data_IF_499086083866
#
_entry.id   IF_499086083866
#
_cell.length_a   1.000
_cell.length_b   1.000
_cell.length_c   1.000
_cell.angle_alpha   90.00
_cell.angle_beta   90.00
_cell.angle_gamma   90.00
#
_symmetry.space_group_name_H-M   'P 1'
#
loop_
_entity.id
_entity.type
_entity.pdbx_description
1 polymer ?
#
# COMPACT_ATOMS: atom_id res chain seq x y z
N UNK A 1 27.39 0.99 -6.77
CA UNK A 1 25.99 1.04 -7.45
C UNK A 1 25.08 -0.01 -7.22
N UNK A 2 23.41 0.35 -6.67
CA UNK A 2 22.73 -0.89 -6.81
C UNK A 2 21.55 -0.69 -7.77
N UNK A 3 21.16 -1.81 -7.76
CA UNK A 3 19.55 -1.88 -8.57
C UNK A 3 19.01 -2.86 -8.39
N UNK A 4 17.92 -2.34 -8.26
CA UNK A 4 16.47 -3.33 -7.37
C UNK A 4 16.51 -4.61 -8.50
N UNK A 5 16.06 -5.49 -7.88
CA UNK A 5 15.97 -7.00 -8.92
C UNK A 5 14.99 -7.36 -9.54
N UNK A 6 14.90 -8.40 -10.45
CA UNK A 6 13.52 -8.90 -11.16
C UNK A 6 13.04 -9.77 -10.14
N UNK A 7 12.04 -9.49 -9.99
CA UNK A 7 11.19 -10.44 -9.09
C UNK A 7 9.66 -10.92 -9.44
N UNK A 8 9.61 -11.64 -10.21
CA UNK A 8 8.21 -11.89 -10.52
C UNK A 8 7.28 -12.08 -9.42
N UNK A 9 7.75 -12.85 -8.03
CA UNK A 9 6.86 -13.09 -6.89
C UNK A 9 6.71 -11.19 -6.47
N UNK A 10 7.62 -10.44 -6.24
CA UNK A 10 7.23 -9.03 -5.96
C UNK A 10 6.64 -8.61 -6.94
N UNK A 11 6.74 -8.68 -8.20
CA UNK A 11 5.30 -8.12 -9.37
C UNK A 11 3.74 -8.25 -9.00
N UNK A 12 3.84 -9.82 -8.88
CA UNK A 12 2.78 -10.39 -8.26
C UNK A 12 1.71 -9.56 -7.06
N UNK A 13 2.76 -9.84 -5.58
CA UNK A 13 2.57 -8.98 -4.55
C UNK A 13 2.28 -7.70 -4.93
N UNK A 14 2.95 -6.64 -5.92
CA UNK A 14 2.80 -5.47 -6.28
C UNK A 14 1.52 -5.35 -6.96
N UNK A 15 1.23 -5.94 -7.67
CA UNK A 15 -0.32 -5.65 -8.95
C UNK A 15 -1.86 -6.06 -7.79
N UNK A 16 -1.21 -6.89 -6.52
CA UNK A 16 -2.43 -6.84 -5.12
C UNK A 16 -3.45 -5.59 -5.06
N UNK A 17 -2.90 -4.22 -5.01
CA UNK A 17 -3.45 -3.10 -4.35
C UNK A 17 -4.50 -2.23 -5.88
N UNK A 18 -3.32 -2.68 -7.38
CA UNK A 18 -4.20 -2.39 -8.24
C UNK A 18 -5.37 -3.27 -8.64
N UNK A 19 -5.00 -4.76 -8.41
CA UNK A 19 -6.37 -5.53 -8.82
C UNK A 19 -7.44 -5.29 -7.78
N UNK A 20 -7.23 -5.03 -6.30
CA UNK A 20 -8.32 -4.50 -5.52
C UNK A 20 -8.97 -2.82 -5.88
N UNK A 21 -8.12 -2.41 -6.46
CA UNK A 21 -9.34 -0.94 -6.90
C UNK A 21 -9.38 -1.00 -8.15
N UNK A 22 -9.01 -1.66 -8.85
CA UNK A 22 -9.86 -1.92 -10.33
C UNK A 22 -11.26 -2.91 -9.88
N UNK A 23 -11.16 -4.06 -8.76
CA UNK A 23 -12.57 -4.54 -8.95
C UNK A 23 -13.64 -3.78 -8.49
N UNK A 24 -13.05 -2.95 -7.21
CA UNK A 24 -14.27 -2.18 -7.08
C UNK A 24 -14.48 -1.07 -7.90
N UNK A 25 -13.68 -0.87 -8.58
CA UNK A 25 -14.24 0.68 -9.29
C UNK A 25 -15.08 -0.62 -10.40
N UNK A 26 -14.87 -1.37 -11.33
CA UNK A 26 -15.54 -2.42 -12.14
C UNK A 26 -16.84 -2.95 -11.44
N UNK A 27 -16.76 -3.18 -9.89
CA UNK A 27 -18.29 -3.03 -9.51
C UNK A 27 -19.14 -2.27 -9.49
N UNK A 28 -18.26 -1.14 -8.73
CA UNK A 28 -19.31 0.29 -8.75
C UNK A 28 -20.05 0.59 -10.54
N UNK A 29 -18.87 0.82 -11.79
CA UNK A 29 -19.25 0.68 -12.93
C UNK A 29 -20.63 -0.05 -13.55
N UNK A 30 -20.20 -1.36 -12.86
CA UNK A 30 -21.64 -2.46 -13.02
C UNK A 30 -23.06 -2.52 -12.30
N UNK A 31 -23.26 -1.92 -10.93
CA UNK A 31 -23.97 -1.33 -10.42
C UNK A 31 -24.79 -0.06 -10.92
N UNK A 32 -23.89 0.90 -11.58
CA UNK A 32 -23.98 2.50 -12.18
C UNK A 32 -24.94 1.64 -13.68
N UNK A 33 -24.47 0.65 -14.56
CA UNK A 33 -25.23 0.11 -15.71
C UNK A 33 -25.92 -0.52 -15.36
N UNK A 34 -26.47 -1.74 -14.52
CA UNK A 34 -27.22 -2.19 -14.06
C UNK A 34 -28.86 -1.00 -13.65
N UNK A 35 -28.11 0.04 -13.09
CA UNK A 35 -29.38 1.05 -12.46
C UNK A 35 -29.57 1.54 -13.81
N UNK A 36 -28.38 2.03 -14.62
CA UNK A 36 -28.82 3.34 -15.80
C UNK A 36 -29.65 2.18 -16.72
N UNK A 37 -29.73 1.06 -17.10
CA UNK A 37 -30.50 0.49 -18.38
C UNK A 37 -29.97 -1.08 -18.38
N UNK A 38 -31.07 -1.28 -17.20
CA UNK A 38 -30.74 -3.02 -16.87
C UNK A 38 -30.99 -4.10 -17.49
N UNK A 39 -31.40 -3.81 -18.91
CA UNK A 39 -31.52 -4.72 -20.25
C UNK A 39 -29.87 -4.19 -20.30
N UNK A 40 -29.02 -3.44 -20.63
CA UNK A 40 -27.83 -3.37 -21.29
C UNK A 40 -26.10 -3.60 -20.71
N UNK A 41 -26.85 -4.62 -19.67
CA UNK A 41 -25.93 -5.17 -18.49
C UNK A 41 -24.58 -5.76 -19.50
N UNK A 42 -23.48 -5.37 -19.28
CA UNK A 42 -22.45 -6.38 -19.83
C UNK A 42 -22.30 -7.66 -19.58
N UNK A 43 -22.16 -8.55 -20.40
CA UNK A 43 -22.25 -9.76 -20.20
C UNK A 43 -20.90 -10.50 -18.73
N UNK A 44 -21.11 -11.59 -17.98
CA UNK A 44 -19.90 -11.57 -16.99
C UNK A 44 -18.46 -11.72 -17.79
N UNK A 45 -18.41 -12.07 -18.85
CA UNK A 45 -17.38 -12.70 -19.45
C UNK A 45 -16.55 -11.60 -20.30
N UNK A 46 -17.58 -10.03 -20.00
CA UNK A 46 -16.74 -9.42 -21.04
C UNK A 46 -16.51 -8.39 -19.99
N UNK A 47 -17.08 -8.57 -19.21
CA UNK A 47 -16.58 -7.32 -17.25
C UNK A 47 -15.39 -7.98 -16.98
N UNK A 48 -15.23 -9.19 -16.86
CA UNK A 48 -13.86 -10.44 -16.92
C UNK A 48 -12.08 -9.66 -17.99
N UNK A 49 -13.24 -9.56 -19.03
CA UNK A 49 -12.12 -9.55 -19.87
C UNK A 49 -11.33 -8.11 -19.88
N UNK A 50 -12.09 -7.08 -19.63
CA UNK A 50 -11.91 -5.45 -19.63
C UNK A 50 -10.75 -5.49 -17.78
N UNK A 51 -11.89 -6.26 -16.83
CA UNK A 51 -10.79 -6.24 -15.55
C UNK A 51 -9.66 -7.07 -15.82
N UNK A 52 -9.00 -7.85 -16.52
CA UNK A 52 -8.03 -8.50 -16.71
C UNK A 52 -6.99 -7.90 -17.56
N UNK A 53 -7.49 -7.28 -18.78
CA UNK A 53 -7.04 -6.27 -19.88
C UNK A 53 -6.88 -4.96 -19.27
N UNK A 54 -7.08 -4.71 -17.85
CA UNK A 54 -6.78 -3.19 -17.50
C UNK A 54 -5.28 -3.90 -16.08
N UNK A 55 -5.34 -4.70 -15.28
CA UNK A 55 -4.40 -5.42 -14.21
C UNK A 55 -3.02 -5.43 -15.55
N UNK A 56 -3.42 -6.50 -16.79
CA UNK A 56 -2.76 -6.46 -17.39
C UNK A 56 -1.71 -5.38 -18.57
N UNK A 57 -2.37 -4.46 -18.50
CA UNK A 57 -1.59 -3.14 -18.94
C UNK A 57 -0.87 -2.65 -18.06
N UNK A 58 -1.93 -2.56 -16.72
CA UNK A 58 -0.91 -1.85 -15.41
C UNK A 58 0.69 -2.82 -14.88
N UNK A 59 0.38 -4.01 -14.90
CA UNK A 59 1.48 -4.85 -15.21
C UNK A 59 2.62 -4.54 -16.18
N UNK A 60 2.28 -4.39 -17.27
CA UNK A 60 3.06 -4.18 -18.60
C UNK A 60 3.67 -2.92 -17.90
N UNK A 61 3.32 -1.70 -17.52
CA UNK A 61 3.58 -0.28 -17.83
C UNK A 61 4.75 -0.46 -16.73
N UNK A 62 3.85 -1.10 -15.03
CA UNK A 62 4.89 -1.59 -14.40
C UNK A 62 6.47 -1.87 -14.39
N UNK A 63 6.70 -3.06 -15.17
CA UNK A 63 7.43 -3.70 -15.38
C UNK A 63 8.48 -2.86 -16.49
N UNK A 64 7.42 -2.05 -17.33
CA UNK A 64 8.47 -1.59 -18.48
C UNK A 64 9.04 -0.47 -17.74
N UNK A 65 8.43 0.56 -16.02
CA UNK A 65 8.55 1.47 -15.59
C UNK A 65 10.14 0.81 -14.69
N UNK A 66 10.36 -0.29 -14.20
CA UNK A 66 10.80 -1.06 -13.35
C UNK A 66 12.43 -1.22 -14.16
N UNK A 67 12.05 -1.58 -15.69
CA UNK A 67 13.27 -1.86 -16.29
C UNK A 67 14.11 -0.39 -16.87
N UNK A 68 13.10 0.74 -16.52
CA UNK A 68 13.88 1.77 -16.84
C UNK A 68 14.77 2.40 -15.93
N UNK A 69 13.98 2.39 -14.79
CA UNK A 69 14.37 2.79 -13.67
C UNK A 69 15.69 1.87 -13.26
N UNK A 70 16.42 0.38 -13.40
CA UNK A 70 17.18 0.09 -13.40
C UNK A 70 18.06 0.14 -13.98
N UNK A 71 17.77 0.47 -15.43
CA UNK A 71 18.71 1.05 -16.50
C UNK A 71 19.45 2.56 -16.06
N UNK A 72 18.91 3.36 -15.38
CA UNK A 72 19.53 4.41 -14.74
C UNK A 72 20.17 4.57 -13.34
N UNK A 73 20.24 3.05 -13.23
CA UNK A 73 20.61 2.83 -11.55
C UNK A 73 19.81 3.36 -10.40
N UNK A 74 18.58 3.77 -10.34
CA UNK A 74 17.60 4.53 -9.77
C UNK A 74 17.09 3.19 -8.62
N UNK A 75 17.27 3.20 -7.42
CA UNK A 75 17.24 2.04 -6.37
C UNK A 75 16.52 3.04 -5.65
N UNK A 76 15.54 4.17 -5.59
CA UNK A 76 15.12 4.23 -4.19
C UNK A 76 13.51 4.39 -4.45
N UNK A 77 12.55 3.87 -3.08
CA UNK A 77 11.41 3.45 -2.71
C UNK A 77 11.04 4.01 -3.05
N UNK A 78 10.78 5.37 -3.04
CA UNK A 78 10.08 6.77 -3.16
C UNK A 78 10.29 6.95 -4.73
N UNK A 79 11.10 6.62 -5.57
CA UNK A 79 11.06 6.51 -7.26
C UNK A 79 10.19 5.59 -7.89
N UNK A 80 10.55 4.14 -7.15
CA UNK A 80 9.47 3.57 -7.28
C UNK A 80 7.82 3.54 -7.37
N UNK A 81 7.58 3.82 -5.94
CA UNK A 81 6.44 4.83 -5.83
C UNK A 81 6.16 6.09 -7.00
N UNK A 82 6.47 6.56 -7.15
CA UNK A 82 6.15 7.75 -8.13
C UNK A 82 6.37 7.13 -9.87
N UNK A 83 6.62 5.94 -9.91
CA UNK A 83 6.95 5.53 -11.46
C UNK A 83 5.64 4.55 -10.91
N UNK A 84 5.71 3.94 -9.99
CA UNK A 84 3.98 3.04 -9.93
C UNK A 84 3.05 4.12 -10.08
N UNK A 85 2.71 5.05 -9.80
CA UNK A 85 1.85 6.47 -9.85
C UNK A 85 1.64 6.91 -11.65
N UNK A 86 2.75 6.95 -11.86
CA UNK A 86 3.07 7.84 -13.63
C UNK A 86 2.00 6.45 -14.38
N UNK A 87 2.54 5.48 -13.84
CA UNK A 87 2.30 3.94 -15.06
C UNK A 87 0.98 3.49 -14.77
N UNK A 88 0.28 3.67 -13.70
CA UNK A 88 -0.67 3.50 -13.41
C UNK A 88 -2.37 4.56 -13.94
N UNK A 89 -1.35 6.21 -13.58
CA UNK A 89 -2.09 7.00 -14.83
C UNK A 89 -2.34 6.54 -15.99
N UNK A 90 -1.01 6.74 -16.21
CA UNK A 90 -0.90 6.55 -17.77
C UNK A 90 -1.78 4.79 -18.23
N UNK A 91 -1.68 4.06 -17.73
CA UNK A 91 -2.76 3.12 -17.68
C UNK A 91 -4.13 3.41 -18.26
N UNK A 92 -4.70 3.92 -16.59
CA UNK A 92 -6.04 4.95 -17.02
C UNK A 92 -6.16 5.44 -18.13
N UNK A 93 -5.15 6.27 -18.38
CA UNK A 93 -5.21 7.47 -19.94
C UNK A 93 -5.14 6.19 -21.05
N UNK A 94 -4.48 4.96 -21.47
CA UNK A 94 -4.55 4.32 -22.20
C UNK A 94 -6.02 3.31 -22.45
N UNK A 95 -6.71 3.12 -20.98
CA UNK A 95 -7.80 2.59 -20.91
C UNK A 95 -9.14 3.38 -21.08
N UNK A 96 -8.79 4.82 -21.13
CA UNK A 96 -9.89 5.72 -21.17
C UNK A 96 -9.88 5.37 -22.85
N UNK A 97 -8.99 5.68 -23.86
CA UNK A 97 -8.50 6.20 -24.73
C UNK A 97 -8.82 4.74 -25.60
N UNK A 98 -9.10 3.57 -25.26
CA UNK A 98 -9.23 2.09 -25.88
C UNK A 98 -10.36 1.34 -25.67
N UNK A 99 -11.28 1.97 -24.90
CA UNK A 99 -12.50 1.90 -24.30
C UNK A 99 -12.40 0.29 -23.67
N UNK A 100 -11.70 0.33 -22.64
CA UNK A 100 -11.22 -0.66 -21.67
C UNK A 100 -11.38 -0.62 -20.33
N UNK A 101 -13.04 0.03 -20.41
CA UNK A 101 -13.96 0.57 -18.69
C UNK A 101 -15.08 -0.05 -19.51
N UNK A 102 -15.51 -0.06 -18.13
CA UNK A 102 -17.53 -0.90 -18.60
C UNK A 102 -18.26 0.74 -18.65
N UNK A 103 -17.70 1.75 -18.12
CA UNK A 103 -18.76 2.87 -18.71
C UNK A 103 -17.30 4.20 -18.74
N UNK A 104 -18.14 5.17 -19.81
CA UNK A 104 -17.61 5.91 -20.17
C UNK A 104 -17.23 7.06 -19.18
N UNK A 105 -16.43 7.91 -18.79
CA UNK A 105 -16.27 8.86 -17.74
C UNK A 105 -17.28 9.88 -18.67
N UNK A 106 -17.80 10.70 -17.67
CA UNK A 106 -18.78 11.52 -17.79
C UNK A 106 -17.19 12.78 -17.35
N UNK A 107 -18.28 13.68 -18.94
CA UNK A 107 -17.42 15.06 -18.63
C UNK A 107 -17.15 15.53 -17.18
N UNK A 108 -15.82 15.96 -17.23
CA UNK A 108 -15.23 16.69 -15.56
C UNK A 108 -14.63 15.23 -14.99
N UNK A 109 -14.99 14.36 -14.77
CA UNK A 109 -14.80 13.55 -13.77
C UNK A 109 -13.50 12.23 -14.16
N UNK A 110 -12.83 12.50 -15.01
CA UNK A 110 -11.83 11.97 -15.83
C UNK A 110 -10.24 12.50 -14.69
N UNK A 111 -9.99 13.15 -14.22
CA UNK A 111 -9.38 13.45 -13.04
C UNK A 111 -9.77 12.49 -11.91
N UNK A 112 -10.80 12.39 -11.46
CA UNK A 112 -11.18 12.21 -9.89
C UNK A 112 -11.00 10.17 -9.94
N UNK A 113 -11.77 9.86 -11.14
CA UNK A 113 -11.51 8.60 -11.23
C UNK A 113 -10.21 8.41 -11.89
N UNK A 114 -8.98 9.04 -12.13
CA UNK A 114 -7.99 8.55 -12.46
C UNK A 114 -6.79 8.30 -11.05
N UNK A 115 -7.55 9.43 -9.83
CA UNK A 115 -6.39 9.59 -8.81
C UNK A 115 -6.88 8.17 -7.79
N UNK A 116 -7.59 7.63 -7.90
CA UNK A 116 -7.78 6.45 -6.59
C UNK A 116 -6.50 4.78 -7.84
N UNK A 117 -6.59 4.55 -8.93
CA UNK A 117 -5.77 4.22 -9.77
C UNK A 117 -4.57 4.44 -9.59
N UNK A 118 -4.13 5.74 -9.56
CA UNK A 118 -2.90 6.14 -9.04
C UNK A 118 -2.61 6.56 -7.93
N UNK A 119 -2.65 6.32 -7.14
CA UNK A 119 -2.52 6.18 -5.40
C UNK A 119 -2.24 4.10 -5.55
N UNK A 120 -3.03 3.56 -6.24
CA UNK A 120 -2.92 2.40 -6.12
C UNK A 120 -1.55 1.92 -6.84
N UNK A 121 -1.32 2.78 -7.77
CA UNK A 121 -0.11 2.82 -8.36
C UNK A 121 1.35 3.25 -7.63
N UNK A 122 0.93 4.24 -6.77
CA UNK A 122 2.22 4.09 -6.02
C UNK A 122 2.55 3.39 -4.73
N UNK A 123 1.67 2.94 -4.51
CA UNK A 123 1.53 2.04 -3.44
C UNK A 123 2.10 0.59 -4.07
N UNK A 124 1.37 0.12 -5.32
CA UNK A 124 2.07 -0.92 -6.32
C UNK A 124 3.47 -0.68 -6.66
N UNK A 125 4.49 0.47 -7.04
CA UNK A 125 5.49 1.06 -7.27
C UNK A 125 6.27 0.58 -5.85
N UNK A 126 6.02 0.95 -4.86
CA UNK A 126 6.88 1.28 -3.69
C UNK A 126 7.18 -0.32 -3.20
N UNK A 127 6.03 -1.29 -3.25
CA UNK A 127 6.06 -2.84 -3.04
C UNK A 127 6.74 -3.69 -3.88
N UNK A 128 6.74 -2.98 -4.68
CA UNK A 128 7.87 -3.74 -5.65
C UNK A 128 9.41 -3.59 -5.55
N UNK A 129 9.05 -2.40 -5.64
CA UNK A 129 11.05 -1.77 -4.39
C UNK A 129 11.44 -2.08 -3.22
N UNK A 130 10.19 -2.78 -2.78
CA UNK A 130 10.72 -3.09 -1.34
C UNK A 130 10.37 -4.55 -1.29
N UNK A 131 9.80 -5.22 -2.22
CA UNK A 131 10.09 -7.20 -1.98
C UNK A 131 10.71 -7.33 -3.22
N UNK A 132 11.26 -6.44 -3.95
CA UNK A 132 12.25 -7.10 -4.96
C UNK A 132 13.81 -7.00 -4.05
N UNK A 133 13.77 -6.40 -3.54
CA UNK A 133 15.33 -6.51 -3.31
C UNK A 133 16.20 -5.61 -3.69
N UNK A 134 17.76 -5.48 -3.65
CA UNK A 134 18.35 -4.98 -4.65
C UNK A 134 19.64 -5.61 -4.05
N UNK A 135 20.69 -5.97 -5.93
CA UNK A 135 21.25 -6.27 -6.26
C UNK A 135 22.64 -5.45 -7.11
N UNK A 136 24.10 -5.27 -6.84
CA UNK A 136 24.78 -4.84 -7.49
C UNK A 136 24.63 -4.61 -8.74
N UNK A 137 24.80 -3.20 -9.19
CA UNK A 137 24.61 -3.22 -10.81
C UNK A 137 25.70 -3.53 -11.42
N UNK A 138 25.18 -4.74 -12.84
CA UNK A 138 26.42 -5.16 -13.08
C UNK A 138 27.40 -4.38 -13.41
N UNK A 139 27.83 -3.21 -13.84
CA UNK A 139 28.92 -2.47 -14.04
C UNK A 139 29.68 -2.40 -12.82
N UNK A 140 29.89 -2.98 -12.07
CA UNK A 140 30.71 -3.20 -10.81
C UNK A 140 31.17 -4.75 -10.59
N UNK A 141 32.86 -4.73 -10.81
CA UNK A 141 33.22 -6.32 -10.78
C UNK A 141 32.26 -7.08 -9.56
N UNK A 142 32.20 -8.34 -10.33
CA UNK A 142 31.48 -9.66 -9.07
C UNK A 142 32.24 -9.56 -8.00
N UNK A 143 31.86 -9.01 -6.98
CA UNK A 143 32.70 -9.41 -5.42
C UNK A 143 32.59 -10.88 -5.78
N UNK A 144 33.92 -11.67 -5.22
CA UNK A 144 33.53 -13.55 -5.97
C UNK A 144 32.15 -13.44 -5.16
N UNK A 145 31.80 -14.63 -4.87
CA UNK A 145 31.04 -15.19 -4.27
C UNK A 145 31.14 -15.92 -3.03
N UNK A 146 32.38 -16.22 -2.53
CA UNK A 146 33.05 -16.65 -1.54
C UNK A 146 33.59 -15.21 -0.23
N UNK A 147 33.63 -14.06 -0.61
CA UNK A 147 33.28 -12.70 0.01
C UNK A 147 32.02 -12.17 -0.07
N UNK A 148 31.43 -12.37 -0.32
CA UNK A 148 29.75 -12.31 -0.36
C UNK A 148 29.04 -13.08 0.40
N UNK A 149 29.22 -14.35 0.22
CA UNK A 149 28.87 -15.27 1.75
C UNK A 149 28.89 -15.57 2.93
N UNK A 150 30.61 -14.47 2.77
CA UNK A 150 31.14 -14.11 3.98
C UNK A 150 31.00 -12.82 4.55
N UNK A 151 30.04 -12.17 3.90
CA UNK A 151 29.25 -10.77 4.35
C UNK A 151 28.92 -10.69 5.31
N UNK A 152 29.61 -10.37 6.22
CA UNK A 152 29.52 -10.41 8.08
C UNK A 152 28.08 -9.87 7.91
N UNK A 153 27.06 -10.81 8.54
CA UNK A 153 25.66 -10.29 9.23
C UNK A 153 26.12 -9.96 10.87
N UNK A 154 25.00 -8.53 10.84
CA UNK A 154 24.78 -8.13 11.57
C UNK A 154 23.78 -9.15 12.62
N UNK A 155 24.79 -9.93 13.92
CA UNK A 155 24.28 -10.45 14.83
C UNK A 155 23.91 -9.83 16.01
N UNK A 156 22.95 -9.22 16.07
CA UNK A 156 22.81 -8.26 17.13
C UNK A 156 21.48 -7.58 17.09
N UNK A 157 21.14 -7.20 18.31
CA UNK A 157 19.53 -6.39 18.77
C UNK A 157 19.04 -5.22 17.85
N UNK A 158 17.87 -5.90 17.28
CA UNK A 158 17.11 -5.06 16.49
C UNK A 158 16.50 -4.14 16.49
N UNK A 159 15.84 -3.03 16.18
CA UNK A 159 14.54 -2.07 16.47
C UNK A 159 13.75 -2.18 15.07
N UNK A 160 12.49 -1.95 15.00
CA UNK A 160 11.77 -1.32 13.56
C UNK A 160 12.43 0.10 13.90
N UNK A 161 13.13 0.73 12.43
CA UNK A 161 13.13 1.63 11.62
C UNK A 161 12.22 2.36 11.92
N UNK A 162 12.63 3.88 12.36
CA UNK A 162 11.04 4.92 12.02
C UNK A 162 11.39 5.31 10.20
N UNK A 163 9.67 5.22 9.61
CA UNK A 163 9.81 5.24 8.36
C UNK A 163 8.44 6.22 7.95
N UNK A 164 8.75 7.30 7.10
CA UNK A 164 7.82 8.22 6.90
C UNK A 164 7.21 7.84 5.62
N UNK A 165 7.72 6.98 4.71
CA UNK A 165 6.85 6.06 3.90
C UNK A 165 6.24 5.38 4.58
N UNK A 166 6.43 4.37 5.40
CA UNK A 166 5.59 3.76 6.30
C UNK A 166 4.58 3.93 7.01
N UNK A 167 4.57 5.28 7.59
CA UNK A 167 3.94 5.68 8.13
C UNK A 167 2.86 6.48 7.22
N UNK A 168 3.01 7.11 6.15
CA UNK A 168 1.98 7.57 4.91
C UNK A 168 0.92 6.32 4.57
N UNK A 169 1.92 5.20 4.26
CA UNK A 169 0.73 3.70 3.58
C UNK A 169 0.23 3.50 4.54
N UNK A 170 0.94 3.38 5.92
CA UNK A 170 -0.43 3.40 6.69
C UNK A 170 -1.22 3.86 7.09
N UNK A 171 -1.25 4.99 7.60
CA UNK A 171 -2.29 6.08 7.75
C UNK A 171 -3.35 6.49 6.50
N UNK A 172 -3.14 6.46 5.21
CA UNK A 172 -4.21 6.30 4.09
C UNK A 172 -4.95 4.97 4.35
N UNK A 173 -4.86 3.46 5.58
CA UNK A 173 -5.16 2.73 5.23
C UNK A 173 -6.41 2.62 5.67
N UNK A 174 -6.92 3.58 7.15
CA UNK A 174 -8.62 3.55 7.14
C UNK A 174 -9.26 4.04 6.07
N UNK A 175 -8.71 4.98 5.29
CA UNK A 175 -9.48 5.90 4.40
C UNK A 175 -9.91 4.64 3.11
N UNK A 176 -8.95 3.68 2.59
CA UNK A 176 -9.28 2.80 1.88
C UNK A 176 -10.29 1.73 2.35
N UNK A 177 -10.54 1.31 3.36
CA UNK A 177 -10.88 0.22 4.45
C UNK A 177 -12.65 0.86 4.46
N UNK A 178 -12.27 1.84 5.10
CA UNK A 178 -13.58 3.02 5.20
C UNK A 178 -14.55 2.66 3.98
N UNK A 179 -13.96 3.67 2.81
CA UNK A 179 -14.49 4.19 1.57
C UNK A 179 -15.25 2.73 0.81
N UNK A 180 -14.16 1.59 1.17
CA UNK A 180 -14.55 0.42 0.42
C UNK A 180 -15.47 -0.65 1.63
N UNK A 181 -15.83 -0.27 3.10
CA UNK A 181 -16.88 -0.63 3.49
C UNK A 181 -18.16 0.00 3.14
N UNK A 182 -18.26 1.87 3.73
CA UNK A 182 -19.12 2.45 3.25
C UNK A 182 -20.39 2.38 1.48
N UNK A 183 -19.15 2.24 0.94
CA UNK A 183 -19.75 1.67 -0.53
C UNK A 183 -20.29 0.58 -0.59
N UNK A 184 -19.43 -0.47 0.01
CA UNK A 184 -20.58 -1.78 -0.31
C UNK A 184 -21.62 -1.89 0.75
N UNK A 185 -22.03 -1.17 2.07
CA UNK A 185 -22.93 -1.08 2.64
C UNK A 185 -24.25 -0.65 1.93
N UNK A 186 -23.90 0.86 1.49
CA UNK A 186 -24.56 1.57 0.54
C UNK A 186 -25.29 0.80 -0.47
N UNK A 187 -24.82 -0.57 -1.23
CA UNK A 187 -24.87 -0.60 -1.80
C UNK A 187 -26.00 -1.95 -1.75
N UNK A 188 -25.98 -2.03 -0.42
CA UNK A 188 -26.49 -3.68 -0.09
C UNK A 188 -28.17 -2.59 0.43
N UNK A 189 -28.07 -1.00 0.68
CA UNK A 189 -29.30 -0.57 1.12
C UNK A 189 -30.07 -0.49 0.18
N UNK A 190 -32.12 -1.10 0.52
CA UNK A 190 -32.72 -0.57 -0.42
C UNK A 190 -32.87 0.17 -1.10
N UNK A 191 -33.09 1.09 -2.45
CA UNK A 191 -33.16 2.03 -3.00
C UNK A 191 -32.04 3.07 -3.34
N UNK A 192 -30.70 2.16 -2.88
CA UNK A 192 -29.47 3.23 -3.47
C UNK A 192 -29.00 3.14 -4.03
N UNK A 193 -29.35 1.87 -5.19
CA UNK A 193 -29.00 1.11 -6.87
C UNK A 193 -30.47 2.52 -7.07
N UNK A 194 -31.70 2.32 -7.10
CA UNK A 194 -32.70 2.91 -7.59
C UNK A 194 -32.33 4.49 -7.65
N UNK A 195 -32.06 5.04 -6.44
CA UNK A 195 -31.31 6.80 -6.75
C UNK A 195 -30.18 6.66 -7.37
N UNK A 196 -29.05 6.14 -7.53
CA UNK A 196 -27.71 6.47 -8.16
C UNK A 196 -28.14 6.02 -9.76
N UNK A 197 -29.59 5.55 -9.98
CA UNK A 197 -29.57 5.30 -11.40
C UNK A 197 -30.41 6.86 -11.82
N UNK A 198 -31.08 7.57 -11.51
CA UNK A 198 -32.40 8.14 -11.18
C UNK A 198 -31.73 9.12 -12.24
N UNK A 199 -31.89 10.31 -12.95
CA UNK A 199 -31.67 11.59 -13.84
C UNK A 199 -29.94 11.39 -14.20
N UNK A 200 -29.82 13.19 -13.58
CA UNK A 200 -28.43 13.07 -13.39
C UNK A 200 -27.17 12.61 -12.78
N UNK A 201 -27.80 11.60 -12.18
CA UNK A 201 -27.27 10.44 -11.13
C UNK A 201 -25.63 9.78 -11.88
N UNK A 202 -25.59 9.42 -12.93
CA UNK A 202 -24.53 8.64 -13.23
C UNK A 202 -23.00 9.75 -12.97
N UNK A 203 -23.18 10.46 -13.35
CA UNK A 203 -22.13 11.22 -12.80
C UNK A 203 -21.90 11.28 -11.35
N UNK A 204 -22.84 11.04 -10.54
CA UNK A 204 -22.93 11.37 -8.99
C UNK A 204 -22.12 9.39 -9.19
N UNK A 205 -22.47 8.79 -9.38
CA UNK A 205 -22.30 7.85 -8.98
C UNK A 205 -20.86 7.60 -9.34
N UNK A 206 -20.51 8.08 -10.55
CA UNK A 206 -19.20 8.01 -10.59
C UNK A 206 -17.85 7.84 -9.87
N UNK A 207 -18.54 9.91 -9.89
CA UNK A 207 -17.79 10.69 -8.25
C UNK A 207 -17.81 10.67 -6.92
N UNK A 208 -18.96 9.93 -6.36
CA UNK A 208 -18.79 9.76 -5.19
C UNK A 208 -18.07 8.84 -4.05
N UNK A 209 -17.80 7.90 -5.04
CA UNK A 209 -16.48 6.90 -4.33
C UNK A 209 -15.18 7.60 -4.11
N UNK A 210 -14.42 8.76 -5.02
CA UNK A 210 -13.84 9.07 -5.49
C UNK A 210 -13.88 10.24 -4.49
N UNK A 211 -15.06 10.93 -4.18
CA UNK A 211 -15.29 12.07 -3.43
C UNK A 211 -15.35 11.63 -2.13
N UNK A 212 -15.69 10.57 -1.84
CA UNK A 212 -15.97 9.66 -0.58
C UNK A 212 -14.46 9.67 -0.16
N UNK A 213 -13.96 8.80 -0.81
CA UNK A 213 -12.66 8.40 -0.44
C UNK A 213 -11.39 9.51 -0.31
N UNK A 214 -11.83 10.51 -0.76
CA UNK A 214 -10.92 11.92 -0.75
C UNK A 214 -11.31 12.70 0.29
N UNK A 215 -12.48 12.38 0.56
CA UNK A 215 -12.79 12.85 2.09
C UNK A 215 -12.36 12.30 3.62
N UNK A 216 -12.73 10.89 3.12
CA UNK A 216 -12.18 10.08 4.36
C UNK A 216 -10.91 10.27 4.63
N UNK A 217 -9.89 10.23 3.28
CA UNK A 217 -8.58 10.47 3.43
C UNK A 217 -7.90 11.52 4.10
N UNK A 218 -9.01 12.77 3.99
CA UNK A 218 -8.70 14.19 4.17
C UNK A 218 -9.06 13.98 6.38
N UNK A 219 -9.76 13.31 6.16
CA UNK A 219 -10.34 13.61 7.48
C UNK A 219 -9.31 12.32 8.47
N UNK A 220 -8.88 11.19 7.77
CA UNK A 220 -8.46 10.45 8.71
C UNK A 220 -6.78 10.31 8.75
N UNK A 221 -6.79 10.89 7.62
CA UNK A 221 -4.55 10.64 7.88
C UNK A 221 -3.94 11.33 8.52
N UNK A 222 -4.30 12.39 9.27
CA UNK A 222 -3.42 13.43 10.40
C UNK A 222 -3.91 12.27 11.57
N UNK A 223 -4.93 11.90 11.63
CA UNK A 223 -4.98 11.49 12.90
C UNK A 223 -4.21 9.90 12.64
N UNK A 224 -5.01 9.10 11.80
CA UNK A 224 -4.02 7.77 11.70
C UNK A 224 -2.18 7.82 11.40
N UNK A 225 -1.82 8.87 11.00
CA UNK A 225 -0.12 9.03 11.19
C UNK A 225 0.06 8.92 12.45
N UNK A 226 -1.13 10.15 13.28
CA UNK A 226 -0.46 10.01 15.06
C UNK A 226 -0.84 8.86 15.49
N UNK A 227 -1.80 8.11 14.91
CA UNK A 227 -1.66 6.52 16.10
C UNK A 227 -0.34 5.76 15.36
N UNK A 228 -0.41 5.70 14.21
CA UNK A 228 0.90 5.04 13.91
C UNK A 228 2.21 5.34 14.47
N UNK A 229 2.57 6.77 14.71
CA UNK A 229 3.48 6.93 15.21
C UNK A 229 3.65 6.67 16.74
N UNK A 230 2.51 6.77 17.63
CA UNK A 230 2.05 6.66 18.65
C UNK A 230 2.21 5.05 19.03
N UNK A 231 2.02 4.16 17.79
CA UNK A 231 2.07 2.63 17.98
C UNK A 231 3.64 2.52 17.82
N UNK A 232 4.86 2.88 17.03
CA UNK A 232 5.89 2.81 16.46
C UNK A 232 6.43 2.91 18.10
N UNK A 233 5.97 4.11 18.83
CA UNK A 233 7.08 4.36 19.87
C UNK A 233 6.58 3.44 21.33
N UNK A 234 5.60 3.33 21.03
CA UNK A 234 5.14 2.08 22.15
C UNK A 234 5.82 1.21 22.01
N UNK A 235 5.64 0.45 20.77
CA UNK A 235 5.97 -0.70 20.42
C UNK A 235 7.74 -0.94 20.51
N UNK A 236 8.45 0.34 20.33
CA UNK A 236 9.69 0.91 20.52
C UNK A 236 10.27 0.40 22.41
N UNK A 237 9.32 0.82 22.73
CA UNK A 237 9.69 1.06 24.01
C UNK A 237 9.38 -0.47 25.16
N UNK A 238 8.28 -1.29 24.05
CA UNK A 238 8.71 -2.46 24.63
C UNK A 238 9.22 -3.41 24.25
N UNK A 239 10.47 -3.05 23.42
CA UNK A 239 10.81 -3.80 22.26
C UNK A 239 10.85 -5.04 21.39
N UNK A 240 9.33 -4.74 21.11
CA UNK A 240 8.45 -5.44 20.02
C UNK A 240 8.67 -4.78 18.72
N UNK A 241 8.90 -6.15 17.58
CA UNK A 241 9.74 -6.39 16.51
C UNK A 241 8.76 -6.89 15.98
N UNK A 242 7.87 -7.80 16.14
CA UNK A 242 7.32 -9.29 15.29
C UNK A 242 6.37 -8.41 14.78
N UNK A 243 5.66 -8.87 13.38
CA UNK A 243 4.52 -7.77 12.69
C UNK A 243 2.78 -8.26 13.39
N UNK A 244 2.96 -9.48 14.08
CA UNK A 244 1.87 -9.84 14.61
C UNK A 244 1.58 -8.83 16.33
N UNK A 245 3.12 -8.69 16.82
CA UNK A 245 2.77 -7.69 18.08
C UNK A 245 2.49 -6.42 17.77
N UNK A 246 2.81 -5.88 16.55
CA UNK A 246 2.76 -4.59 15.52
C UNK A 246 1.20 -4.29 15.33
N UNK A 247 0.34 -5.76 15.11
CA UNK A 247 -1.15 -5.86 14.79
C UNK A 247 -1.73 -5.77 15.62
N UNK A 248 -1.48 -6.36 16.62
CA UNK A 248 -2.11 -6.63 18.26
C UNK A 248 -2.57 -5.40 18.74
N UNK A 249 -0.98 -5.03 19.07
CA UNK A 249 -1.22 -3.00 19.72
C UNK A 249 -2.03 -2.44 19.03
N UNK A 250 -1.79 -1.79 17.39
CA UNK A 250 -1.99 -1.38 16.51
C UNK A 250 -3.91 -1.82 16.56
N UNK A 251 -4.61 -2.54 16.40
CA UNK A 251 -6.04 -2.76 16.89
C UNK A 251 -6.03 -2.50 18.19
N UNK A 252 -5.10 -3.00 19.41
CA UNK A 252 -5.62 -2.61 20.93
C UNK A 252 -5.48 -1.24 20.78
N UNK A 253 -4.65 -0.25 20.32
CA UNK A 253 -4.89 1.26 20.37
C UNK A 253 -5.98 1.54 20.04
N UNK A 254 -6.63 1.05 18.33
CA UNK A 254 -7.79 1.63 17.79
C UNK A 254 -8.75 1.05 18.47
N UNK A 255 -8.98 0.11 19.31
CA UNK A 255 -10.31 -0.32 20.20
C UNK A 255 -10.44 0.94 21.28
N UNK A 256 -8.91 1.17 21.92
CA UNK A 256 -9.14 2.24 22.94
C UNK A 256 -9.61 3.39 22.77
N UNK A 257 -8.87 4.30 21.47
CA UNK A 257 -9.46 5.19 20.88
C UNK A 257 -11.31 5.18 20.58
N UNK A 258 -11.45 4.15 20.29
CA UNK A 258 -12.98 4.03 19.86
C UNK A 258 -13.91 3.75 20.84
N UNK A 259 -13.31 3.17 22.37
CA UNK A 259 -14.24 3.26 23.35
C UNK A 259 -13.99 4.63 24.06
N UNK A 260 -12.89 5.18 24.07
CA UNK A 260 -12.54 6.70 24.43
C UNK A 260 -14.20 7.63 23.78
N UNK A 261 -13.76 7.27 22.71
CA UNK A 261 -14.99 8.19 21.75
C UNK A 261 -16.43 7.84 21.74
N UNK A 262 -16.67 6.56 22.40
CA UNK A 262 -18.14 6.21 22.56
C UNK A 262 -18.93 7.68 23.16
N UNK A 263 -18.83 8.56 24.15
CA UNK A 263 -19.72 9.09 24.87
C UNK A 263 -19.62 10.29 23.48
N UNK A 264 -19.52 10.38 22.60
CA UNK A 264 -19.64 11.92 22.07
C UNK A 264 -20.07 11.16 20.70
N UNK A 265 -19.97 9.44 19.92
CA UNK A 265 -20.44 8.71 19.29
C UNK A 265 -21.75 7.96 20.11
N UNK A 266 -22.47 7.86 20.47
CA UNK A 266 -23.08 6.79 21.12
C UNK A 266 -23.18 5.26 20.32
N UNK A 267 -23.49 5.11 18.65
CA UNK A 267 -23.35 4.10 18.11
C UNK A 267 -21.78 3.73 18.35
N UNK A 268 -20.63 4.17 18.67
CA UNK A 268 -19.21 3.09 18.64
C UNK A 268 -18.98 2.31 19.64
N UNK A 269 -19.27 2.41 21.20
CA UNK A 269 -20.09 1.17 22.06
C UNK A 269 -20.44 0.18 22.06
N UNK A 270 -19.82 -0.85 21.60
CA UNK A 270 -20.57 -2.12 21.86
C UNK A 270 -21.43 -2.55 20.51
N UNK A 271 -20.95 -1.64 19.61
CA UNK A 271 -21.38 -1.63 17.92
C UNK A 271 -20.55 -2.39 16.71
N UNK A 272 -20.70 -3.12 15.41
CA UNK A 272 -19.87 -3.60 14.66
C UNK A 272 -18.72 -2.67 14.41
N UNK A 273 -18.78 -1.18 14.49
CA UNK A 273 -17.76 -0.26 14.38
C UNK A 273 -16.64 -0.18 14.77
N UNK A 274 -16.75 -0.79 16.57
CA UNK A 274 -15.66 -1.31 17.44
C UNK A 274 -14.80 -2.27 16.22
N UNK A 275 -15.26 -3.74 15.92
CA UNK A 275 -15.01 -4.22 15.35
C UNK A 275 -14.13 -3.81 14.05
N UNK A 276 -14.94 -3.43 13.40
CA UNK A 276 -14.29 -2.68 11.89
C UNK A 276 -13.13 -1.61 12.56
N UNK A 277 -12.65 -1.05 13.74
CA UNK A 277 -11.50 0.08 14.21
C UNK A 277 -10.48 -0.69 14.93
N UNK A 278 -10.91 -1.88 15.29
CA UNK A 278 -10.07 -2.98 15.63
C UNK A 278 -9.12 -3.52 14.84
N UNK A 279 -9.59 -3.95 13.40
CA UNK A 279 -9.34 -4.34 12.53
C UNK A 279 -8.23 -3.73 11.61
N UNK A 280 -9.33 -2.37 11.65
CA UNK A 280 -8.36 -1.20 10.99
C UNK A 280 -6.68 -0.96 11.27
N UNK A 281 -7.06 -0.67 12.69
CA UNK A 281 -5.62 -0.75 13.58
C UNK A 281 -4.57 -1.92 13.74
N UNK A 282 -5.14 -2.87 13.32
CA UNK A 282 -4.57 -4.26 12.97
C UNK A 282 -4.01 -3.93 11.71
N UNK A 283 -4.55 -3.77 11.01
CA UNK A 283 -3.96 -3.97 9.59
C UNK A 283 -3.15 -2.45 9.68
N UNK A 284 -3.07 -1.37 9.92
CA UNK A 284 -2.56 -0.21 10.22
C UNK A 284 -1.16 -1.26 10.65
N UNK A 285 -1.30 -1.67 11.70
CA UNK A 285 -0.09 -1.31 12.64
C UNK A 285 0.72 -2.55 11.67
N UNK A 286 0.29 -4.16 11.25
CA UNK A 286 0.75 -4.78 10.06
C UNK A 286 1.65 -4.17 8.96
N UNK A 287 0.98 -2.96 8.67
CA UNK A 287 1.36 -2.58 7.12
C UNK A 287 2.72 -1.53 7.80
N UNK A 288 2.35 -1.10 8.81
CA UNK A 288 3.54 -0.55 9.22
C UNK A 288 4.59 -1.18 9.28
N UNK A 289 4.18 -1.83 10.72
CA UNK A 289 5.80 -3.02 10.57
C UNK A 289 6.60 -3.42 9.45
N UNK A 290 5.59 -4.02 8.50
CA UNK A 290 6.28 -4.54 7.24
C UNK A 290 7.32 -3.28 6.04
N UNK A 291 6.48 -2.13 6.12
CA UNK A 291 7.37 -0.93 5.39
C UNK A 291 8.18 -0.33 6.02
N UNK A 292 8.25 -0.14 7.73
CA UNK A 292 9.20 0.20 8.54
C UNK A 292 10.45 -0.29 8.20
N UNK A 293 10.82 -1.82 8.06
CA UNK A 293 11.75 -2.37 8.36
C UNK A 293 12.86 -2.59 9.66
N UNK A 294 13.93 -3.25 9.52
CA UNK A 294 14.46 -3.20 10.62
C UNK A 294 16.16 -2.61 10.62
N UNK A 295 16.12 -2.01 11.66
CA UNK A 295 17.78 -0.98 12.01
C UNK A 295 18.22 -1.85 12.84
N UNK A 296 19.70 -2.03 12.95
CA UNK A 296 20.39 -2.08 14.30
C UNK A 296 20.33 -1.23 15.56
N UNK A 297 20.19 -1.94 16.42
CA UNK A 297 20.01 -0.62 18.21
C UNK A 297 21.24 -0.19 17.74
N UNK A 298 21.09 1.03 18.39
CA UNK A 298 22.38 2.01 18.63
C UNK A 298 23.13 1.09 19.77
N UNK A 299 24.27 0.88 19.68
CA UNK A 299 25.73 0.79 20.54
C UNK A 299 25.28 1.71 21.92
N UNK A 300 25.33 1.54 22.98
CA UNK A 300 26.17 1.68 23.75
C UNK A 300 27.39 2.40 23.79
N UNK A 301 28.01 3.43 24.40
CA UNK A 301 29.24 4.00 23.91
C UNK A 301 30.42 2.21 24.42
N UNK A 302 31.40 2.49 23.97
CA UNK A 302 32.69 1.20 23.98
C UNK A 302 32.18 0.05 24.01
N UNK A 303 31.31 -0.81 23.30
CA UNK A 303 31.05 -1.80 23.42
C UNK A 303 32.46 -2.65 23.23
N UNK A 304 32.79 -3.56 24.55
CA UNK A 304 33.64 -4.88 24.42
C UNK A 304 33.22 -6.17 23.43
N UNK A 305 33.83 -5.90 22.10
CA UNK A 305 33.70 -7.47 21.23
C UNK A 305 34.33 -8.45 21.89
N UNK A 306 33.58 -9.83 22.20
CA UNK A 306 34.14 -10.96 22.84
C UNK A 306 34.23 -11.41 21.08
N UNK A 307 33.98 -11.30 20.06
CA UNK A 307 34.59 -12.17 18.91
C UNK A 307 35.00 -10.80 18.32
N UNK A 308 36.34 -10.70 17.86
CA UNK A 308 37.02 -9.81 16.77
C UNK A 308 36.68 -10.09 15.17
N UNK A 309 36.24 -11.25 15.44
CA UNK A 309 35.84 -11.56 13.59
C UNK A 309 34.31 -10.98 13.57
N UNK A 310 33.36 -10.48 14.98
CA UNK A 310 32.15 -10.07 14.53
C UNK A 310 32.14 -8.63 14.47
N UNK A 311 33.56 -8.00 14.23
CA UNK A 311 34.04 -6.50 14.19
C UNK A 311 33.82 -6.27 12.77
N UNK A 312 33.00 -5.00 12.22
CA UNK A 312 32.76 -4.57 10.74
C UNK A 312 33.48 -3.44 10.94
N UNK A 313 35.11 -2.98 9.98
CA UNK A 313 35.05 -1.88 9.79
C UNK A 313 34.48 -0.71 10.05
N UNK A 314 35.13 0.38 10.09
CA UNK A 314 34.43 1.83 10.02
C UNK A 314 33.68 2.00 7.89
N UNK A 315 34.59 1.64 7.55
CA UNK A 315 34.39 1.99 6.28
C UNK A 315 33.52 0.46 5.35
N UNK A 316 32.72 -0.04 6.09
CA UNK A 316 32.76 -1.26 5.37
C UNK A 316 31.12 -1.39 4.28
N UNK A 317 31.11 -1.65 3.56
CA UNK A 317 29.78 -1.59 2.62
C UNK A 317 28.31 -2.13 3.62
N UNK A 318 28.49 -2.98 4.46
CA UNK A 318 27.72 -3.49 5.18
C UNK A 318 26.98 -2.37 6.03
N UNK A 319 27.70 -1.43 6.48
CA UNK A 319 27.30 -0.28 7.71
C UNK A 319 26.67 0.86 6.36
N UNK A 320 26.72 1.14 5.17
CA UNK A 320 26.25 1.73 4.39
C UNK A 320 25.19 1.15 3.95
N UNK A 321 24.56 -0.19 4.52
CA UNK A 321 23.34 -0.89 3.68
C UNK A 321 22.59 -1.22 4.96
N UNK A 322 22.43 -0.61 6.39
CA UNK A 322 21.87 -1.25 7.08
C UNK A 322 21.06 -2.75 7.20
N UNK A 323 21.92 -3.72 6.48
CA UNK A 323 20.88 -4.92 6.45
C UNK A 323 21.05 -5.61 7.22
N UNK A 324 19.93 -6.27 8.10
CA UNK A 324 19.51 -6.92 9.06
C UNK A 324 19.13 -8.71 8.79
N UNK A 325 20.05 -9.55 8.92
CA UNK A 325 19.66 -10.97 8.76
C UNK A 325 19.03 -11.50 10.39
N UNK A 326 17.32 -12.11 10.30
CA UNK A 326 17.08 -12.70 11.35
C UNK A 326 17.64 -13.99 11.40
N UNK A 327 18.30 -14.52 12.41
CA UNK A 327 18.59 -15.83 12.97
C UNK A 327 17.39 -15.96 13.61
N UNK A 328 16.98 -17.70 12.36
CA UNK A 328 15.67 -18.06 13.47
C UNK A 328 15.65 -19.24 14.35
#
# INVERSE_FOLDING_TARGET
MYVVNNSPRALLVALIPLAVVHAVLTAMALLGAQAAQPTDVPAPDQVLVFYVARLATDGALLFAGHWMLRQRAISSRFAYALMGGAMAAAGYAIAIRNSIQLSSPAGGTLLTMGLLPTIAGMIAGFLYGQFAGLAPAARFPKLSYEGLATSLAFDGPTRVRTSVAGIVIAATMPAVLTTILSITLAALMPGFTTYMSSGTNPVIAVALPAQLFLTFLVVTIVPSAILVLCLHHLARALRRHRAWEYAAMGGLMAATCAYLLSPMVPLLSGSPLTFAAVTYGAIMGALYRAFAGLEPVPLPEAVIATDPNALVAADDPARRQHRVILSN
#
